data_IF_124983985571
#
_entry.id   IF_124983985571
#
_cell.length_a   1.000
_cell.length_b   1.000
_cell.length_c   1.000
_cell.angle_alpha   90.00
_cell.angle_beta   90.00
_cell.angle_gamma   90.00
#
_symmetry.space_group_name_H-M   'P 1'
#
loop_
_entity.id
_entity.type
_entity.pdbx_description
1 polymer ?
#
# COMPACT_ATOMS: atom_id res chain seq x y z
N UNK A 1 20.22 -14.20 12.42
CA UNK A 1 19.22 -13.90 11.92
C UNK A 1 17.50 -13.77 12.25
N UNK A 2 17.06 -12.43 12.79
CA UNK A 2 16.07 -12.81 13.64
C UNK A 2 14.63 -13.13 12.42
N UNK A 3 14.06 -14.09 12.30
CA UNK A 3 13.00 -13.72 11.12
C UNK A 3 11.71 -13.79 12.19
N UNK A 4 11.59 -12.24 11.50
CA UNK A 4 10.66 -11.61 12.45
C UNK A 4 9.10 -11.44 11.49
N UNK A 5 9.22 -11.57 9.90
CA UNK A 5 8.14 -11.21 8.85
C UNK A 5 7.12 -12.56 8.94
N UNK A 6 7.98 -13.43 8.92
CA UNK A 6 6.82 -15.11 8.55
C UNK A 6 6.05 -15.57 9.84
N UNK A 7 5.04 -15.76 9.25
CA UNK A 7 3.76 -16.30 10.67
C UNK A 7 3.79 -17.80 10.33
N UNK A 8 3.29 -18.66 11.49
CA UNK A 8 3.26 -20.42 11.81
C UNK A 8 2.26 -20.72 10.58
N UNK A 9 2.32 -19.66 9.23
CA UNK A 9 1.21 -20.14 8.23
C UNK A 9 1.66 -21.32 7.34
N UNK A 10 0.68 -22.31 7.10
CA UNK A 10 1.00 -23.19 5.83
C UNK A 10 0.45 -22.90 4.98
N UNK A 11 1.32 -23.40 3.55
CA UNK A 11 1.52 -22.76 2.09
C UNK A 11 0.31 -23.17 1.84
N UNK A 12 -0.73 -22.68 1.05
CA UNK A 12 -1.89 -23.15 0.01
C UNK A 12 -2.12 -22.48 -0.72
N UNK A 13 -3.07 -23.28 -1.96
CA UNK A 13 -3.42 -22.69 -3.33
C UNK A 13 -4.57 -21.19 -2.78
N UNK A 14 -4.06 -19.91 -3.26
CA UNK A 14 -4.52 -18.47 -3.13
C UNK A 14 -5.30 -17.77 -4.52
N UNK A 15 -5.86 -17.20 -4.49
CA UNK A 15 -6.47 -16.20 -5.42
C UNK A 15 -5.69 -14.78 -5.03
N UNK A 16 -4.78 -14.58 -5.53
CA UNK A 16 -3.67 -13.55 -5.20
C UNK A 16 -4.38 -12.03 -5.71
N UNK A 17 -5.61 -12.25 -6.58
CA UNK A 17 -6.02 -11.03 -6.94
C UNK A 17 -7.25 -10.96 -6.06
N UNK A 18 -7.69 -11.71 -5.53
CA UNK A 18 -8.94 -11.47 -4.44
C UNK A 18 -8.36 -11.44 -3.29
N UNK A 19 -6.78 -11.78 -2.84
CA UNK A 19 -6.17 -11.72 -1.83
C UNK A 19 -5.68 -9.99 -1.55
N UNK A 20 -5.19 -9.54 -2.51
CA UNK A 20 -5.24 -8.35 -2.52
C UNK A 20 -5.82 -7.10 -3.06
N UNK A 21 -7.41 -7.02 -3.14
CA UNK A 21 -8.33 -6.21 -3.43
C UNK A 21 -9.27 -6.56 -2.01
N UNK A 22 -8.78 -7.84 -1.10
CA UNK A 22 -9.61 -7.94 -0.07
C UNK A 22 -8.86 -6.76 0.99
N UNK A 23 -7.73 -7.09 1.13
CA UNK A 23 -6.46 -5.99 1.86
C UNK A 23 -6.61 -4.87 1.69
N UNK A 24 -6.51 -4.93 0.18
CA UNK A 24 -6.96 -2.80 0.01
C UNK A 24 -8.34 -2.21 0.34
N UNK A 25 -8.75 -3.24 0.50
CA UNK A 25 -10.60 -2.68 0.82
C UNK A 25 -10.67 -1.99 2.40
N UNK A 26 -10.11 -3.53 2.84
CA UNK A 26 -9.83 -3.81 4.35
C UNK A 26 -8.95 -2.22 4.87
N UNK A 27 -7.82 -2.18 3.97
CA UNK A 27 -7.09 -1.10 4.83
C UNK A 27 -7.72 0.32 4.61
N UNK A 28 -8.47 0.67 3.13
CA UNK A 28 -9.09 1.73 2.75
C UNK A 28 -10.24 1.97 3.69
N UNK A 29 -11.16 0.93 4.37
CA UNK A 29 -12.06 1.21 5.46
C UNK A 29 -11.51 1.53 6.62
N UNK A 30 -10.50 1.30 7.43
CA UNK A 30 -9.72 1.51 8.18
C UNK A 30 -9.66 3.14 8.42
N UNK A 31 -8.49 3.21 7.31
CA UNK A 31 -8.27 4.65 7.33
C UNK A 31 -9.57 5.77 7.26
N UNK A 32 -10.71 5.84 6.52
CA UNK A 32 -11.58 5.67 6.84
C UNK A 32 -12.54 6.14 7.79
N UNK A 33 -12.50 5.03 8.30
CA UNK A 33 -13.09 4.95 10.25
C UNK A 33 -12.26 5.84 11.00
N UNK A 34 -10.91 6.18 10.87
CA UNK A 34 -9.85 7.04 11.26
C UNK A 34 -10.07 8.39 10.97
N UNK A 35 -10.67 9.03 9.91
CA UNK A 35 -10.98 9.90 9.29
C UNK A 35 -11.85 9.82 8.32
N UNK A 36 -13.35 10.30 8.87
CA UNK A 36 -14.60 10.46 7.75
C UNK A 36 -14.27 11.22 6.37
N UNK A 37 -13.15 12.69 6.52
CA UNK A 37 -13.27 13.56 5.38
C UNK A 37 -12.03 12.56 4.67
N UNK A 38 -11.05 10.99 5.04
CA UNK A 38 -10.62 10.65 4.14
C UNK A 38 -11.41 10.26 3.21
N UNK A 39 -10.46 10.31 1.90
CA UNK A 39 -10.69 9.75 0.60
C UNK A 39 -9.94 9.38 -0.44
N UNK A 40 -9.56 8.07 -0.67
CA UNK A 40 -8.49 7.42 -2.14
C UNK A 40 -9.71 6.67 -3.21
N UNK A 41 -9.28 7.17 -4.20
CA UNK A 41 -10.11 6.11 -5.33
C UNK A 41 -8.71 4.99 -5.29
N UNK A 42 -9.03 3.99 -5.34
CA UNK A 42 -8.15 2.39 -5.91
C UNK A 42 -8.90 1.79 -7.59
N UNK A 43 -8.25 2.30 -8.12
CA UNK A 43 -8.35 1.18 -9.54
C UNK A 43 -7.40 0.05 -9.52
N UNK A 44 -8.14 -1.18 -10.12
CA UNK A 44 -7.86 -2.20 -10.20
C UNK A 44 -7.90 -2.60 -11.70
N UNK A 45 -6.77 -2.98 -11.96
CA UNK A 45 -6.24 -3.70 -13.08
C UNK A 45 -5.67 -5.33 -13.49
N UNK A 46 -6.38 -6.15 -12.86
CA UNK A 46 -5.88 -7.34 -12.30
C UNK A 46 -6.03 -8.58 -13.49
N UNK A 47 -4.54 -9.04 -13.48
CA UNK A 47 -4.65 -10.14 -14.86
C UNK A 47 -5.21 -11.42 -14.04
N UNK A 48 -6.57 -12.01 -14.83
CA UNK A 48 -7.31 -13.01 -14.71
C UNK A 48 -6.24 -14.78 -14.70
N UNK A 49 -4.87 -13.93 -15.53
CA UNK A 49 -4.42 -15.48 -15.68
C UNK A 49 -3.20 -15.53 -14.53
N UNK A 50 -2.92 -14.93 -13.61
CA UNK A 50 -2.20 -15.30 -12.07
C UNK A 50 -2.63 -16.40 -11.54
N UNK A 51 -4.51 -16.10 -11.78
CA UNK A 51 -5.23 -17.86 -10.83
C UNK A 51 -4.63 -17.66 -9.34
N UNK A 52 -4.49 -18.67 -9.11
CA UNK A 52 -4.56 -19.90 -7.90
C UNK A 52 -2.44 -20.15 -7.40
N UNK A 53 -2.35 -19.49 -6.40
CA UNK A 53 -0.64 -19.58 -6.33
C UNK A 53 -0.88 -20.46 -4.82
N UNK A 54 0.32 -21.12 -4.95
CA UNK A 54 0.94 -21.54 -4.31
C UNK A 54 1.87 -20.55 -3.03
N UNK A 55 0.89 -20.46 -1.74
CA UNK A 55 1.73 -19.27 -0.73
C UNK A 55 1.16 -19.67 0.49
N UNK A 56 1.74 -18.70 1.43
CA UNK A 56 0.98 -18.65 2.82
C UNK A 56 0.52 -17.39 2.67
N UNK A 57 -1.20 -17.56 2.89
CA UNK A 57 -1.88 -16.37 2.13
C UNK A 57 -1.59 -15.32 3.57
N UNK A 58 -1.61 -15.75 4.80
CA UNK A 58 -1.48 -14.72 5.96
C UNK A 58 -0.16 -13.62 5.95
N UNK A 59 0.76 -14.30 5.37
CA UNK A 59 2.13 -13.37 5.04
C UNK A 59 2.39 -12.60 3.96
N UNK A 60 1.41 -12.92 2.89
CA UNK A 60 0.74 -11.92 1.57
C UNK A 60 -0.12 -10.71 2.33
N UNK A 61 -1.33 -11.20 3.16
CA UNK A 61 -2.46 -10.81 3.99
C UNK A 61 -1.30 -9.35 4.67
N UNK A 62 -0.85 -9.39 5.32
CA UNK A 62 0.52 -8.92 5.49
C UNK A 62 0.93 -8.04 5.39
N UNK A 63 1.66 -8.69 4.00
CA UNK A 63 2.19 -7.46 2.77
C UNK A 63 1.09 -6.98 2.07
N UNK A 64 0.30 -6.55 1.90
CA UNK A 64 -0.37 -6.13 1.47
C UNK A 64 -1.53 -4.71 2.39
N UNK A 65 -1.93 -5.13 3.46
CA UNK A 65 -2.35 -4.31 4.50
C UNK A 65 -1.11 -3.31 4.62
N UNK A 66 -0.09 -3.75 5.12
CA UNK A 66 1.78 -2.82 4.99
C UNK A 66 1.74 -1.89 3.68
N UNK A 67 1.27 -2.22 2.68
CA UNK A 67 1.75 -1.57 1.73
C UNK A 67 0.65 -0.33 1.18
N UNK A 68 -0.20 -1.13 1.51
CA UNK A 68 -2.52 -0.41 0.99
C UNK A 68 -1.92 0.73 2.73
N UNK A 69 -1.94 0.44 3.60
CA UNK A 69 -2.21 1.52 4.93
C UNK A 69 -0.69 2.73 4.44
N UNK A 70 0.24 2.31 4.04
CA UNK A 70 1.18 3.36 3.67
C UNK A 70 0.93 4.29 2.28
N UNK A 71 0.08 3.59 1.15
CA UNK A 71 -0.16 4.12 0.21
C UNK A 71 -1.55 5.24 1.07
N UNK A 72 -2.39 4.85 1.03
CA UNK A 72 -3.65 5.52 2.26
C UNK A 72 -2.66 6.98 3.05
N UNK A 73 -2.13 6.30 3.74
CA UNK A 73 -1.40 7.47 4.65
C UNK A 73 -0.43 8.71 3.73
N UNK A 74 0.33 8.05 2.74
CA UNK A 74 1.21 9.39 1.97
C UNK A 74 0.04 10.07 0.80
N UNK A 75 -0.64 9.43 0.55
CA UNK A 75 -1.92 10.35 -0.42
C UNK A 75 -2.84 11.28 0.12
N UNK A 76 -3.00 10.46 1.97
CA UNK A 76 -3.83 11.30 2.29
C UNK A 76 -2.77 12.78 3.24
N UNK A 77 -1.56 12.59 3.20
CA UNK A 77 -0.95 13.78 3.83
C UNK A 77 -0.72 14.53 2.84
N UNK A 78 -0.11 14.01 1.51
CA UNK A 78 -0.40 15.02 0.58
C UNK A 78 -1.55 15.62 0.52
N UNK A 79 -2.97 15.47 0.21
CA UNK A 79 -4.28 16.10 0.19
C UNK A 79 -4.28 17.09 1.27
N UNK A 80 -3.90 16.72 2.47
CA UNK A 80 -3.90 17.44 3.72
C UNK A 80 -2.98 18.84 3.70
N UNK A 81 -1.98 18.79 3.11
CA UNK A 81 -0.88 19.31 2.72
C UNK A 81 -0.89 20.49 1.92
N UNK A 82 -1.74 20.19 0.58
CA UNK A 82 -2.31 21.15 -0.16
C UNK A 82 -3.47 21.53 0.28
N UNK A 83 -4.29 21.43 0.62
CA UNK A 83 -5.59 21.89 1.28
C UNK A 83 -5.01 23.20 2.67
N UNK A 84 -3.83 23.08 3.15
CA UNK A 84 -3.27 23.88 3.87
C UNK A 84 -2.72 24.94 3.62
N UNK A 85 -2.01 24.75 2.37
CA UNK A 85 -1.38 25.72 1.62
C UNK A 85 -2.52 26.49 0.24
N UNK A 86 -3.18 25.78 -0.43
CA UNK A 86 -4.28 26.46 -1.20
C UNK A 86 -5.61 25.31 -0.92
N UNK A 87 -6.59 26.05 -0.11
CA UNK A 87 -7.58 25.23 0.02
C UNK A 87 -8.55 24.30 -1.40
N UNK A 88 -7.76 25.36 -2.71
CA UNK A 88 -8.88 25.00 -3.65
C UNK A 88 -7.81 24.20 -4.59
N UNK A 89 -6.40 23.77 -4.20
CA UNK A 89 -5.98 22.85 -4.82
C UNK A 89 -6.19 21.56 -4.55
N UNK A 90 -7.28 20.83 -4.15
CA UNK A 90 -8.10 19.46 -4.06
C UNK A 90 -9.67 19.77 -4.41
N UNK A 91 -9.98 20.86 -4.60
CA UNK A 91 -11.16 20.83 -5.89
C UNK A 91 -11.11 21.18 -7.11
N UNK A 92 -11.85 20.01 -7.91
CA UNK A 92 -11.80 20.17 -9.38
C UNK A 92 -12.18 21.50 -9.95
N UNK A 93 -11.06 22.56 -10.34
CA UNK A 93 -11.56 23.82 -11.17
C UNK A 93 -11.77 23.40 -12.17
N UNK A 94 -12.62 24.27 -12.76
CA UNK A 94 -12.71 24.10 -14.43
C UNK A 94 -11.53 24.34 -15.06
N UNK A 95 -10.91 23.88 -15.51
CA UNK A 95 -9.49 23.73 -16.56
C UNK A 95 -8.41 23.83 -15.46
N UNK A 96 -8.70 23.48 -14.16
CA UNK A 96 -7.12 23.21 -13.57
C UNK A 96 -7.08 21.30 -12.86
N UNK A 97 -5.31 20.91 -12.63
CA UNK A 97 -5.49 19.57 -11.98
C UNK A 97 -6.13 20.07 -10.26
N UNK A 98 -6.97 19.13 -10.03
CA UNK A 98 -7.02 19.23 -8.83
C UNK A 98 -6.01 17.93 -8.15
N UNK A 99 -6.06 17.67 -7.28
CA UNK A 99 -4.99 16.39 -6.55
C UNK A 99 -6.09 15.79 -6.05
N UNK A 100 -6.01 14.54 -6.60
CA UNK A 100 -7.29 13.35 -6.65
C UNK A 100 -6.32 12.90 -5.81
N UNK A 101 -6.35 11.90 -4.33
CA UNK A 101 -5.70 10.65 -4.18
C UNK A 101 -5.92 9.48 -5.04
N UNK A 102 -5.10 8.69 -5.66
CA UNK A 102 -5.52 7.44 -6.20
C UNK A 102 -3.98 6.51 -5.81
N UNK A 103 -5.08 5.13 -5.81
CA UNK A 103 -4.29 3.95 -5.53
C UNK A 103 -4.46 2.90 -6.73
N UNK A 104 -3.33 2.59 -7.19
CA UNK A 104 -3.42 1.84 -8.62
C UNK A 104 -2.93 0.06 -8.52
N UNK A 105 -3.55 -0.81 -8.06
CA UNK A 105 -3.49 -2.33 -8.19
C UNK A 105 -3.76 -2.55 -9.83
N UNK A 106 -1.87 -3.36 -9.81
CA UNK A 106 -2.03 -4.13 -10.89
C UNK A 106 -1.34 -5.05 -10.50
N UNK A 107 -1.75 -6.58 -11.55
CA UNK A 107 -1.24 -8.13 -10.83
C UNK A 107 -1.10 -8.48 -12.93
N UNK A 108 0.21 -9.01 -13.14
CA UNK A 108 0.46 -9.55 -14.47
C UNK A 108 1.18 -11.04 -14.14
N UNK A 109 0.47 -12.18 -14.54
CA UNK A 109 1.67 -12.92 -14.75
C UNK A 109 2.57 -13.46 -16.10
N UNK A 110 3.71 -13.24 -15.42
CA UNK A 110 4.84 -13.24 -15.73
C UNK A 110 5.26 -14.77 -16.18
N UNK A 111 5.98 -15.36 -17.00
CA UNK A 111 6.53 -16.74 -17.01
C UNK A 111 6.89 -17.32 -15.90
N UNK A 112 7.35 -16.98 -15.21
CA UNK A 112 8.05 -17.79 -13.87
C UNK A 112 7.76 -17.04 -12.67
N UNK A 113 6.62 -15.92 -12.70
CA UNK A 113 6.63 -15.00 -11.42
C UNK A 113 5.09 -14.77 -12.05
N UNK A 114 4.95 -13.70 -10.45
CA UNK A 114 3.40 -13.11 -10.52
C UNK A 114 4.00 -11.80 -9.86
N UNK A 115 3.91 -10.67 -10.76
CA UNK A 115 4.17 -9.12 -10.58
C UNK A 115 2.91 -8.67 -9.59
N UNK A 116 3.01 -7.71 -8.43
CA UNK A 116 2.36 -7.44 -7.99
C UNK A 116 2.92 -5.89 -7.89
N UNK A 117 2.12 -4.93 -8.82
CA UNK A 117 2.28 -3.43 -8.19
C UNK A 117 1.01 -3.09 -7.22
N UNK A 118 1.52 -1.66 -6.51
CA UNK A 118 1.01 -1.01 -5.65
C UNK A 118 1.54 -0.10 -5.65
N UNK A 119 0.77 1.10 -6.37
CA UNK A 119 1.23 2.17 -7.12
C UNK A 119 0.25 3.43 -6.47
N UNK A 120 0.95 4.29 -5.74
CA UNK A 120 0.04 5.71 -5.05
C UNK A 120 0.31 6.79 -6.25
N UNK A 121 -0.36 8.28 -5.34
CA UNK A 121 0.44 9.30 -6.27
C UNK A 121 0.68 10.36 -5.10
N UNK A 122 1.18 9.65 -3.35
CA UNK A 122 1.25 10.43 -2.60
C UNK A 122 2.93 11.55 -2.77
N UNK A 123 3.53 11.46 -1.41
CA UNK A 123 4.38 12.32 -1.34
C UNK A 123 5.39 12.29 -2.20
N UNK A 124 5.66 10.67 -2.85
CA UNK A 124 6.83 9.81 -2.99
C UNK A 124 7.81 10.07 -1.92
N UNK A 125 9.14 9.08 -2.55
CA UNK A 125 10.21 8.61 -0.98
C UNK A 125 11.40 9.63 -2.16
N UNK A 126 12.17 10.38 -0.67
CA UNK A 126 13.56 10.97 -1.60
C UNK A 126 14.30 9.95 -1.93
N UNK A 127 15.38 9.94 -2.63
CA UNK A 127 16.04 8.85 -2.96
C UNK A 127 17.17 8.21 -2.19
N UNK A 128 17.17 9.43 -1.53
CA UNK A 128 18.29 8.53 -0.11
C UNK A 128 18.03 8.43 0.75
N UNK A 129 16.46 8.09 0.88
CA UNK A 129 15.43 7.05 1.58
C UNK A 129 15.24 5.72 0.91
N UNK A 130 15.75 6.07 0.50
CA UNK A 130 15.41 4.23 -0.73
C UNK A 130 15.39 2.98 -0.10
N UNK A 131 16.89 3.08 0.20
CA UNK A 131 17.65 2.02 1.12
C UNK A 131 17.12 1.47 2.47
N UNK A 132 16.84 2.99 2.86
CA UNK A 132 16.41 2.84 4.54
C UNK A 132 14.94 2.89 5.03
N UNK A 133 14.39 2.50 3.92
CA UNK A 133 12.58 2.36 4.33
C UNK A 133 12.75 0.86 4.42
N UNK A 134 13.20 0.03 4.39
CA UNK A 134 13.35 -1.32 4.85
C UNK A 134 14.15 -1.87 5.59
N UNK A 135 14.78 -0.49 6.50
CA UNK A 135 15.51 -1.24 8.00
C UNK A 135 14.72 -1.12 9.15
N UNK A 136 14.72 -1.92 9.98
CA UNK A 136 13.56 -2.15 11.30
C UNK A 136 13.45 -0.91 12.03
N UNK A 137 12.12 -0.28 12.32
CA UNK A 137 11.98 0.94 12.79
C UNK A 137 12.42 2.18 12.00
N UNK A 138 12.83 2.03 11.09
CA UNK A 138 12.89 3.55 9.81
C UNK A 138 11.37 3.86 9.56
N UNK A 139 11.27 5.15 9.84
CA UNK A 139 9.72 6.43 9.73
C UNK A 139 10.04 7.28 9.62
N UNK A 140 9.63 8.26 8.51
CA UNK A 140 8.84 9.15 8.65
C UNK A 140 7.91 9.61 9.13
N UNK A 141 6.91 8.82 9.19
CA UNK A 141 6.07 9.23 10.08
C UNK A 141 6.19 9.78 11.66
N UNK A 142 4.99 10.31 12.40
CA UNK A 142 5.27 10.99 13.43
C UNK A 142 5.45 9.76 14.56
N UNK A 143 6.04 9.77 16.18
CA UNK A 143 6.32 8.97 16.62
C UNK A 143 4.98 8.01 17.03
N UNK A 144 3.29 8.57 17.12
CA UNK A 144 2.46 7.74 17.15
C UNK A 144 1.90 7.15 16.11
N UNK A 145 2.44 7.76 14.64
CA UNK A 145 1.78 7.05 13.55
C UNK A 145 2.33 5.94 12.36
N UNK A 146 3.55 5.47 13.04
CA UNK A 146 4.10 4.17 12.54
C UNK A 146 5.10 3.79 13.73
N UNK A 147 5.00 2.27 13.38
CA UNK A 147 6.14 1.75 14.09
C UNK A 147 7.49 1.21 13.25
N UNK A 148 7.66 1.78 12.33
CA UNK A 148 8.87 1.19 10.99
C UNK A 148 8.89 -0.29 10.83
N UNK A 149 8.04 -0.44 11.64
CA UNK A 149 8.62 -2.48 10.99
C UNK A 149 7.84 -2.60 9.68
N UNK A 150 6.91 -2.03 9.25
CA UNK A 150 5.52 -2.50 8.24
C UNK A 150 6.54 -3.00 6.84
N UNK A 151 7.06 -2.05 5.95
CA UNK A 151 8.58 -2.35 5.19
C UNK A 151 9.36 -3.48 5.10
N UNK A 152 9.94 -3.54 5.94
CA UNK A 152 10.85 -4.38 6.79
C UNK A 152 10.63 -5.82 6.82
N UNK A 153 9.20 -5.75 7.88
CA UNK A 153 8.54 -7.53 7.48
C UNK A 153 8.16 -7.48 6.49
N UNK A 154 7.64 -6.47 5.25
CA UNK A 154 7.06 -7.08 4.18
C UNK A 154 8.21 -7.89 3.22
N UNK A 155 9.21 -6.92 3.29
CA UNK A 155 10.98 -7.18 2.75
C UNK A 155 11.09 -8.66 2.87
N UNK A 156 11.12 -9.26 4.06
CA UNK A 156 10.93 -10.51 4.70
C UNK A 156 10.63 -11.57 4.50
N UNK A 157 9.13 -10.80 3.93
CA UNK A 157 7.92 -12.17 3.84
C UNK A 157 8.46 -12.58 2.41
N UNK A 158 8.94 -11.45 0.94
CA UNK A 158 8.63 -11.96 -0.06
C UNK A 158 10.24 -12.44 -0.29
N UNK A 159 11.18 -12.08 0.16
CA UNK A 159 12.31 -13.07 0.65
C UNK A 159 12.40 -14.53 0.46
#
# INVERSE_FOLDING_TARGET
>A
MLQMGRGSGERRPADINALLSEHARLAYHSARASDTNFNLEIQEDLDSAVGEIEVIPQDLSRVFLNMVTNACYATHEKRMALKETDPDAVKLKEGGAAYEPLLRLTTRSLDESVEIRIRDNGNGIPDELVEKIFHPFFTTKPTDQGTGLGLALSSDIIR
#
